data_IF_043192304497
#
_entry.id   IF_043192304497
#
_cell.length_a   1.000
_cell.length_b   1.000
_cell.length_c   1.000
_cell.angle_alpha   90.00
_cell.angle_beta   90.00
_cell.angle_gamma   90.00
#
_symmetry.space_group_name_H-M   'P 1'
#
loop_
_entity.id
_entity.type
_entity.pdbx_description
1 polymer ?
#
# COMPACT_ATOMS: atom_id res chain seq x y z
N UNK A 1 -48.59 5.78 32.37
CA UNK A 1 -48.10 4.81 33.09
C UNK A 1 -47.09 4.51 31.79
N UNK A 2 -47.44 4.27 30.20
CA UNK A 2 -47.20 3.45 29.35
C UNK A 2 -45.66 4.16 29.03
N UNK A 3 -45.26 5.43 29.44
CA UNK A 3 -44.44 5.68 28.17
C UNK A 3 -42.64 5.43 29.13
N UNK A 4 -42.50 5.44 30.44
CA UNK A 4 -41.53 4.61 30.76
C UNK A 4 -41.11 3.58 30.25
N UNK A 5 -41.53 2.57 29.87
CA UNK A 5 -41.04 1.27 29.62
C UNK A 5 -40.72 0.87 28.00
N UNK A 6 -41.55 2.05 27.21
CA UNK A 6 -40.70 2.56 26.17
C UNK A 6 -39.26 2.86 25.35
N UNK A 7 -39.05 4.05 26.56
CA UNK A 7 -38.01 4.54 26.54
C UNK A 7 -36.54 3.71 27.13
N UNK A 8 -36.71 2.61 28.46
CA UNK A 8 -36.33 1.99 28.58
C UNK A 8 -35.59 0.98 27.40
N UNK A 9 -36.38 0.21 26.78
CA UNK A 9 -36.30 -0.54 25.68
C UNK A 9 -35.48 0.37 24.54
N UNK A 10 -36.09 1.75 24.16
CA UNK A 10 -34.94 1.81 23.18
C UNK A 10 -33.71 1.93 23.47
N UNK A 11 -33.27 2.60 24.73
CA UNK A 11 -31.54 2.69 25.10
C UNK A 11 -31.31 1.32 25.23
N UNK A 12 -31.94 -0.01 25.38
CA UNK A 12 -31.43 -1.05 25.52
C UNK A 12 -31.04 -1.63 23.74
N UNK A 13 -31.66 -1.17 23.08
CA UNK A 13 -31.72 -0.99 21.89
C UNK A 13 -30.58 -0.13 21.07
N UNK A 14 -30.27 0.94 21.80
CA UNK A 14 -29.52 1.63 21.38
C UNK A 14 -27.83 1.15 21.93
N UNK A 15 -28.02 0.43 23.09
CA UNK A 15 -26.44 -0.20 23.47
C UNK A 15 -26.15 -1.15 22.19
N UNK A 16 -27.13 -1.97 22.28
CA UNK A 16 -27.06 -3.62 21.68
C UNK A 16 -26.72 -2.56 20.38
N UNK A 17 -26.62 -2.10 19.93
CA UNK A 17 -26.28 -1.27 18.15
C UNK A 17 -24.94 -0.64 18.26
N UNK A 18 -24.37 -0.44 19.42
CA UNK A 18 -22.81 -0.35 19.75
C UNK A 18 -21.90 -0.77 20.54
N UNK A 19 -22.81 -2.01 20.59
CA UNK A 19 -21.70 -3.57 21.10
C UNK A 19 -21.82 -3.92 19.82
N UNK A 20 -22.71 -3.99 18.79
CA UNK A 20 -22.50 -5.01 17.41
C UNK A 20 -21.70 -4.51 16.20
N UNK A 21 -20.82 -3.62 16.54
CA UNK A 21 -19.98 -3.44 15.70
C UNK A 21 -18.87 -4.15 15.61
N UNK A 22 -18.71 -5.01 14.63
CA UNK A 22 -17.67 -5.84 14.53
C UNK A 22 -16.51 -5.08 14.20
N UNK A 23 -15.61 -5.68 14.53
CA UNK A 23 -14.07 -4.93 14.59
C UNK A 23 -13.65 -5.45 13.44
N UNK A 24 -14.03 -4.51 12.34
CA UNK A 24 -13.10 -5.25 10.94
C UNK A 24 -12.21 -5.77 11.02
N UNK A 25 -11.76 -6.91 10.83
CA UNK A 25 -10.66 -7.43 10.71
C UNK A 25 -9.82 -6.56 9.51
N UNK A 26 -8.84 -5.61 10.21
CA UNK A 26 -8.20 -5.56 8.91
C UNK A 26 -6.99 -6.15 8.62
N UNK A 27 -6.77 -7.26 7.47
CA UNK A 27 -6.45 -8.24 6.97
C UNK A 27 -5.09 -7.64 6.14
N UNK A 28 -3.99 -7.89 7.29
CA UNK A 28 -2.63 -7.69 6.63
C UNK A 28 -2.55 -8.52 5.65
N UNK A 29 -1.57 -7.51 4.00
CA UNK A 29 -1.89 -8.24 3.16
C UNK A 29 -0.62 -8.68 3.04
N UNK A 30 -0.32 -9.93 3.41
CA UNK A 30 0.50 -10.95 3.03
C UNK A 30 1.40 -10.72 1.89
N UNK A 31 2.13 -10.78 1.97
CA UNK A 31 3.06 -10.84 0.82
C UNK A 31 3.06 -9.45 -0.32
N UNK A 32 4.22 -9.41 -1.16
CA UNK A 32 4.50 -8.66 -1.92
C UNK A 32 3.47 -9.26 -3.76
N UNK A 33 3.08 -7.93 -4.29
CA UNK A 33 2.30 -8.25 -5.53
C UNK A 33 3.52 -7.96 -6.73
N UNK A 34 3.30 -8.52 -7.47
CA UNK A 34 4.21 -8.73 -8.98
C UNK A 34 3.26 -8.33 -9.76
N UNK A 35 3.29 -7.63 -10.74
CA UNK A 35 2.51 -6.72 -11.76
C UNK A 35 3.00 -6.70 -13.30
N UNK A 36 2.52 -6.92 -13.94
CA UNK A 36 2.94 -7.12 -15.61
C UNK A 36 3.45 -5.89 -15.96
N UNK A 37 4.43 -5.85 -17.00
CA UNK A 37 5.13 -4.72 -17.67
C UNK A 37 3.85 -3.84 -18.16
N UNK A 38 2.86 -3.98 -18.85
CA UNK A 38 1.08 -3.48 -19.12
C UNK A 38 0.70 -2.56 -18.17
N UNK A 39 0.63 -3.50 -17.09
CA UNK A 39 -0.08 -3.11 -15.84
C UNK A 39 1.03 -1.93 -15.30
N UNK A 40 2.19 -2.12 -15.15
CA UNK A 40 3.31 -0.69 -14.63
C UNK A 40 2.77 0.34 -15.79
N UNK A 41 3.01 0.03 -16.76
CA UNK A 41 2.83 1.16 -18.01
C UNK A 41 1.65 2.28 -17.54
N UNK A 42 0.34 1.17 -17.48
CA UNK A 42 -0.95 1.40 -17.40
C UNK A 42 -0.87 2.50 -15.94
N UNK A 43 -0.15 2.14 -14.78
CA UNK A 43 0.18 2.85 -13.47
C UNK A 43 0.99 4.04 -13.40
N UNK A 44 2.12 4.26 -14.62
CA UNK A 44 2.32 5.00 -14.49
C UNK A 44 2.64 6.43 -15.36
N UNK A 45 1.49 6.13 -16.27
CA UNK A 45 0.55 6.81 -16.70
C UNK A 45 -0.58 7.90 -15.82
N UNK A 46 -0.68 6.95 -14.74
CA UNK A 46 -1.65 7.82 -13.65
C UNK A 46 -1.47 8.67 -13.22
N UNK A 47 -2.30 9.11 -12.40
CA UNK A 47 -1.91 11.10 -11.43
C UNK A 47 -1.32 10.36 -10.05
N UNK A 48 -1.65 8.80 -9.57
CA UNK A 48 -0.90 8.20 -8.39
C UNK A 48 0.22 7.55 -9.00
N UNK A 49 0.95 7.77 -9.38
CA UNK A 49 2.46 6.72 -9.73
C UNK A 49 2.93 6.30 -8.96
N UNK A 50 3.26 5.22 -9.01
CA UNK A 50 4.21 4.52 -7.84
C UNK A 50 5.43 4.91 -8.12
N UNK A 51 6.62 4.78 -6.77
CA UNK A 51 7.74 5.15 -6.88
C UNK A 51 8.54 3.43 -7.68
N UNK A 52 9.21 3.95 -8.26
CA UNK A 52 9.73 2.75 -9.10
C UNK A 52 11.37 2.62 -8.67
N UNK A 53 11.86 1.51 -8.20
CA UNK A 53 13.69 1.48 -7.38
C UNK A 53 14.07 0.52 -8.25
N UNK A 54 14.90 0.88 -8.82
CA UNK A 54 15.76 0.06 -9.73
C UNK A 54 16.89 -0.35 -8.44
N UNK A 55 16.83 -1.97 -8.59
CA UNK A 55 17.53 -2.91 -7.02
C UNK A 55 19.16 -3.27 -7.54
N UNK A 56 19.34 -3.52 -8.96
CA UNK A 56 20.69 -3.48 -9.10
C UNK A 56 21.66 -2.66 -8.82
N UNK A 57 23.15 -2.61 -9.57
CA UNK A 57 24.08 -1.95 -9.49
C UNK A 57 23.55 -0.08 -10.22
N UNK A 58 24.66 0.66 -9.41
CA UNK A 58 24.53 2.20 -10.09
C UNK A 58 24.92 2.34 -11.76
N UNK A 59 25.95 1.18 -11.99
CA UNK A 59 26.11 0.93 -13.39
C UNK A 59 25.25 0.77 -14.14
N UNK A 60 24.76 -0.50 -13.93
CA UNK A 60 23.15 -1.18 -14.99
C UNK A 60 22.67 0.05 -15.21
N UNK A 61 22.16 0.79 -13.80
CA UNK A 61 20.90 1.75 -13.67
C UNK A 61 21.35 3.23 -14.83
N UNK A 62 22.85 3.66 -14.77
CA UNK A 62 23.74 4.50 -16.18
C UNK A 62 23.29 4.04 -16.96
N UNK A 63 23.30 2.20 -17.46
CA UNK A 63 22.81 1.68 -18.94
C UNK A 63 21.82 2.15 -19.32
N UNK A 64 20.71 1.67 -18.37
CA UNK A 64 19.71 1.31 -19.12
C UNK A 64 18.32 1.36 -17.68
N UNK A 65 17.24 1.97 -17.48
CA UNK A 65 16.81 2.26 -16.17
C UNK A 65 15.20 3.26 -17.08
N UNK A 66 14.09 2.77 -16.06
CA UNK A 66 12.65 3.22 -16.67
C UNK A 66 12.85 4.34 -16.03
N UNK A 67 12.41 5.74 -16.86
CA UNK A 67 12.50 7.25 -16.70
C UNK A 67 11.60 7.63 -15.73
N UNK A 68 12.33 8.17 -13.93
CA UNK A 68 11.78 8.57 -13.42
C UNK A 68 11.53 7.81 -12.06
N UNK A 69 12.47 6.42 -12.40
CA UNK A 69 13.13 5.61 -11.36
C UNK A 69 14.10 6.25 -10.67
N UNK A 70 14.17 5.88 -9.17
CA UNK A 70 15.22 5.51 -8.43
C UNK A 70 16.54 4.46 -8.22
N UNK A 71 17.34 4.28 -8.24
CA UNK A 71 18.72 3.89 -7.78
C UNK A 71 18.58 3.37 -6.66
N UNK A 72 18.32 2.28 -5.82
CA UNK A 72 18.56 1.95 -4.32
C UNK A 72 19.13 0.62 -4.85
N UNK A 73 20.49 0.53 -4.42
CA UNK A 73 21.07 -1.45 -4.37
C UNK A 73 20.23 -1.70 -3.03
N UNK A 74 20.28 -3.19 -3.54
CA UNK A 74 19.76 -3.93 -2.30
C UNK A 74 20.30 -3.92 -1.30
N UNK A 75 21.82 -3.73 -0.79
CA UNK A 75 22.65 -3.59 0.22
C UNK A 75 22.64 -2.25 1.03
N UNK A 76 21.75 -1.22 0.31
CA UNK A 76 21.24 0.23 0.64
C UNK A 76 20.02 0.14 1.08
N UNK A 77 19.18 -0.97 0.37
CA UNK A 77 17.38 -1.22 0.72
C UNK A 77 16.94 -0.47 1.82
N UNK A 78 17.90 -1.20 3.27
CA UNK A 78 17.26 -0.90 4.52
C UNK A 78 17.43 0.24 5.26
N UNK A 79 18.37 1.49 4.45
CA UNK A 79 19.09 2.28 5.59
C UNK A 79 19.12 3.32 4.32
N UNK A 80 18.24 3.33 3.56
CA UNK A 80 18.23 4.46 2.26
C UNK A 80 16.87 5.55 2.85
N UNK A 81 17.18 6.43 2.87
CA UNK A 81 16.45 7.65 2.59
C UNK A 81 15.38 8.03 1.54
N UNK A 82 15.68 7.70 0.65
CA UNK A 82 14.89 7.76 -1.27
C UNK A 82 13.66 7.03 -0.87
N UNK A 83 13.33 6.41 0.49
CA UNK A 83 12.20 5.58 0.09
C UNK A 83 10.88 6.60 0.68
N UNK A 84 10.08 6.41 0.28
CA UNK A 84 8.67 7.39 1.08
C UNK A 84 8.60 7.40 1.70
N UNK A 85 8.41 7.95 2.38
CA UNK A 85 7.79 8.29 4.25
C UNK A 85 6.51 7.75 4.42
N UNK A 86 5.72 7.87 3.71
CA UNK A 86 4.17 7.58 3.88
C UNK A 86 4.36 5.89 3.47
N UNK A 87 4.01 5.07 4.22
CA UNK A 87 3.40 3.49 4.01
C UNK A 87 2.73 3.10 2.99
N UNK A 88 1.75 3.85 3.07
CA UNK A 88 0.65 3.67 1.78
C UNK A 88 0.80 4.03 0.34
N UNK A 89 2.10 5.03 0.18
CA UNK A 89 2.61 5.04 -0.91
C UNK A 89 3.51 3.99 -1.76
N UNK A 90 2.68 3.40 -2.83
CA UNK A 90 2.80 2.28 -3.56
C UNK A 90 4.19 2.52 -4.04
N UNK A 91 5.02 1.25 -3.92
CA UNK A 91 6.77 0.87 -4.62
C UNK A 91 6.70 -0.29 -5.63
N UNK A 92 7.23 -0.20 -6.61
CA UNK A 92 7.43 -0.97 -7.51
C UNK A 92 8.65 -0.66 -7.65
N UNK A 93 8.93 -2.27 -7.21
CA UNK A 93 10.58 -2.99 -7.74
C UNK A 93 10.80 -3.63 -8.70
N UNK A 94 11.95 -3.28 -9.26
CA UNK A 94 12.59 -4.01 -10.34
C UNK A 94 13.82 -4.05 -10.89
N UNK A 95 14.50 -4.91 -12.08
CA UNK A 95 15.31 -5.25 -12.24
C UNK A 95 15.64 -5.67 -13.68
N UNK A 96 16.39 -6.17 -14.10
CA UNK A 96 15.64 -6.21 -15.81
C UNK A 96 15.37 -7.67 -15.98
N UNK A 97 14.73 -8.23 -14.97
CA UNK A 97 14.06 -9.56 -15.09
C UNK A 97 14.50 -10.67 -15.30
N UNK A 98 14.23 -11.91 -15.02
CA UNK A 98 14.71 -13.28 -15.70
C UNK A 98 15.34 -12.93 -17.64
N UNK A 99 16.45 -12.72 -17.46
CA UNK A 99 17.51 -13.13 -18.54
C UNK A 99 16.66 -14.17 -19.84
#
# INVERSE_FOLDING_TARGET
MKRRIRFGWMVVFSIALLIGLPAGTLKAAEGFHTISTQELKTWMESTDRPTLVFSLSEIEYREVHIPGSICITMELMEVSDRMPDDRNSPIVFYCHGPG
#
